data_IF_559254861534
#
_entry.id   IF_559254861534
#
_cell.length_a   1.000
_cell.length_b   1.000
_cell.length_c   1.000
_cell.angle_alpha   90.00
_cell.angle_beta   90.00
_cell.angle_gamma   90.00
#
_symmetry.space_group_name_H-M   'P 1'
#
loop_
_entity.id
_entity.type
_entity.pdbx_description
1 polymer ?
#
# COMPACT_ATOMS: atom_id res chain seq x y z
N UNK A 1 -12.33 -2.11 6.12
CA UNK A 1 -11.67 -1.14 5.16
C UNK A 1 -11.83 0.55 6.17
N UNK A 2 -9.83 0.61 6.32
CA UNK A 2 -9.18 1.86 6.67
C UNK A 2 -8.93 2.80 4.85
N UNK A 3 -9.54 4.28 5.57
CA UNK A 3 -9.10 5.13 4.73
C UNK A 3 -8.27 6.60 5.04
N UNK A 4 -7.09 6.42 4.84
CA UNK A 4 -6.18 7.66 5.40
C UNK A 4 -5.81 8.59 4.24
N UNK A 5 -5.65 10.05 4.80
CA UNK A 5 -5.00 10.97 3.71
C UNK A 5 -3.38 11.00 4.34
N UNK A 6 -2.29 11.32 3.39
CA UNK A 6 -0.99 11.49 4.38
C UNK A 6 -0.94 13.01 3.43
N UNK A 7 -0.77 14.15 4.31
CA UNK A 7 -1.01 15.63 4.16
C UNK A 7 0.14 15.89 4.91
N UNK A 8 1.61 16.79 3.80
CA UNK A 8 2.66 17.34 4.70
C UNK A 8 3.12 16.27 5.82
N UNK A 9 3.46 15.33 5.48
CA UNK A 9 3.76 13.90 6.36
C UNK A 9 2.77 13.35 7.57
N UNK A 10 1.72 14.27 7.53
CA UNK A 10 0.45 13.60 8.29
C UNK A 10 -0.06 13.12 7.96
N UNK A 11 -0.60 11.94 8.65
CA UNK A 11 -1.57 11.10 8.72
C UNK A 11 -3.05 11.44 9.29
N UNK A 12 -4.13 11.24 8.53
CA UNK A 12 -5.36 11.57 8.92
C UNK A 12 -6.73 10.82 8.81
N UNK A 13 -7.00 10.00 9.63
CA UNK A 13 -8.26 9.05 9.39
C UNK A 13 -9.34 10.00 8.77
N UNK A 14 -9.79 9.28 7.04
CA UNK A 14 -10.87 9.83 6.44
C UNK A 14 -12.33 9.13 6.86
N UNK A 15 -12.29 8.23 7.68
CA UNK A 15 -13.28 7.69 7.76
C UNK A 15 -14.12 7.91 9.76
N UNK A 16 -12.95 9.04 9.90
CA UNK A 16 -13.60 9.55 11.53
C UNK A 16 -13.55 10.97 10.98
N UNK A 17 -14.65 11.19 12.21
CA UNK A 17 -15.21 12.69 12.23
C UNK A 17 -13.89 13.23 12.64
N UNK A 18 -13.84 15.28 11.62
CA UNK A 18 -13.11 15.71 11.75
C UNK A 18 -12.61 16.37 13.39
N UNK A 19 -13.41 16.38 14.27
CA UNK A 19 -12.94 16.88 15.89
C UNK A 19 -12.94 15.65 16.41
N UNK A 20 -12.10 14.46 16.05
CA UNK A 20 -11.78 12.91 16.93
C UNK A 20 -10.78 13.57 17.94
N UNK A 21 -10.92 13.70 19.19
CA UNK A 21 -9.85 13.94 20.22
C UNK A 21 -9.07 12.79 20.33
N UNK A 22 -9.36 12.01 19.45
CA UNK A 22 -8.15 10.86 19.74
C UNK A 22 -6.68 11.03 19.19
N UNK A 23 -5.88 10.29 19.50
CA UNK A 23 -4.43 10.31 19.29
C UNK A 23 -4.39 10.13 17.67
N UNK A 24 -3.19 10.88 16.81
CA UNK A 24 -3.42 11.12 15.68
C UNK A 24 -2.65 9.08 15.14
N UNK A 25 -3.35 9.22 14.06
CA UNK A 25 -2.72 7.87 13.09
C UNK A 25 -1.14 8.05 12.71
N UNK A 26 -0.64 6.86 13.31
CA UNK A 26 1.14 6.87 13.15
C UNK A 26 1.27 5.61 12.39
N UNK A 27 2.17 5.26 11.05
CA UNK A 27 2.62 4.06 10.76
C UNK A 27 3.64 3.75 12.06
N UNK A 28 3.22 2.39 12.27
CA UNK A 28 4.11 1.57 12.99
C UNK A 28 4.67 0.17 12.20
N UNK A 29 5.65 -0.45 12.61
CA UNK A 29 6.31 -1.75 12.13
C UNK A 29 6.19 -2.74 13.53
N UNK A 30 5.59 -4.23 12.89
CA UNK A 30 5.65 -4.68 13.85
C UNK A 30 6.46 -6.24 13.45
N UNK A 31 7.04 -7.52 13.93
CA UNK A 31 7.85 -8.47 13.29
C UNK A 31 7.12 -9.27 13.00
N UNK A 32 5.26 -9.37 12.99
CA UNK A 32 4.28 -10.53 13.03
C UNK A 32 3.60 -10.01 12.04
N UNK A 33 3.12 -8.89 12.35
CA UNK A 33 2.11 -7.92 11.20
C UNK A 33 2.43 -7.46 9.84
N UNK A 34 3.48 -7.04 10.07
CA UNK A 34 4.46 -6.16 9.20
C UNK A 34 4.04 -4.86 9.52
N UNK A 35 3.83 -3.71 8.50
CA UNK A 35 3.83 -2.42 7.85
C UNK A 35 2.11 -2.35 8.96
N UNK A 36 2.14 -1.66 9.82
CA UNK A 36 0.43 -0.74 9.89
C UNK A 36 0.08 0.00 10.30
N UNK A 37 -1.65 0.70 10.61
CA UNK A 37 -1.50 1.88 11.22
C UNK A 37 -2.00 2.42 12.61
N UNK A 38 -1.34 2.66 13.43
CA UNK A 38 -1.82 2.65 14.87
C UNK A 38 -2.87 4.18 14.94
N UNK A 39 -3.89 3.82 15.67
CA UNK A 39 -4.86 4.85 16.07
C UNK A 39 -5.53 4.88 14.39
N UNK A 40 -5.88 4.28 13.60
CA UNK A 40 -6.92 4.03 12.81
C UNK A 40 -7.99 3.49 12.78
N UNK A 41 -8.95 3.47 12.43
CA UNK A 41 -10.03 3.14 12.37
C UNK A 41 -10.29 2.62 11.11
N UNK A 42 -10.90 1.11 11.55
CA UNK A 42 -11.08 0.07 10.72
C UNK A 42 -12.70 -0.46 10.68
N UNK A 43 -13.02 -0.11 9.34
CA UNK A 43 -14.51 -0.19 9.18
C UNK A 43 -14.68 -1.75 9.23
N UNK A 44 -15.52 -2.86 9.61
CA UNK A 44 -15.73 -4.06 9.16
C UNK A 44 -16.85 -3.94 7.85
N UNK A 45 -16.90 -4.72 6.67
CA UNK A 45 -17.68 -4.68 5.32
C UNK A 45 -17.75 -6.01 5.15
N UNK A 46 -18.89 -6.18 4.71
CA UNK A 46 -19.36 -7.76 4.57
C UNK A 46 -20.06 -7.90 3.00
N UNK A 47 -19.64 -6.75 2.02
CA UNK A 47 -20.02 -7.10 0.71
C UNK A 47 -19.49 -5.67 0.03
N UNK A 48 -19.31 -5.67 -1.30
CA UNK A 48 -18.83 -4.95 -2.81
C UNK A 48 -19.46 -3.54 -2.25
N UNK A 49 -21.38 -3.59 -1.53
CA UNK A 49 -21.90 -2.03 -1.67
C UNK A 49 -21.30 -1.53 -0.23
N UNK A 50 -21.67 -2.08 0.83
CA UNK A 50 -20.66 -1.77 2.07
C UNK A 50 -18.78 -0.82 1.91
N UNK A 51 -18.47 -1.64 1.18
CA UNK A 51 -17.26 -1.38 0.60
C UNK A 51 -16.92 0.12 -0.17
N UNK A 52 -17.66 0.28 -1.28
CA UNK A 52 -18.50 1.45 -1.56
C UNK A 52 -18.58 2.03 -0.47
N UNK A 53 -19.72 2.35 -0.06
CA UNK A 53 -20.11 3.17 0.47
C UNK A 53 -19.21 4.19 1.63
N UNK A 54 -18.38 3.03 2.59
CA UNK A 54 -17.34 3.17 3.36
C UNK A 54 -16.50 4.00 2.52
N UNK A 55 -15.67 3.88 1.22
CA UNK A 55 -15.11 4.31 0.12
C UNK A 55 -15.60 6.03 0.17
N UNK A 56 -17.11 6.10 -0.17
CA UNK A 56 -17.29 6.81 -0.29
C UNK A 56 -18.25 8.08 0.54
N UNK A 57 -17.89 7.59 1.39
CA UNK A 57 -18.11 8.85 2.78
C UNK A 57 -16.72 8.97 3.05
N UNK A 58 -15.51 8.29 3.45
CA UNK A 58 -14.01 8.79 3.19
C UNK A 58 -14.15 10.00 2.08
N UNK A 59 -14.10 9.85 1.06
CA UNK A 59 -13.95 10.82 0.21
C UNK A 59 -15.15 11.91 0.06
N UNK A 60 -15.97 11.95 0.86
CA UNK A 60 -16.79 13.03 1.19
C UNK A 60 -15.78 13.64 2.25
N UNK A 61 -15.20 12.81 3.63
CA UNK A 61 -14.46 14.01 4.22
C UNK A 61 -13.31 14.38 3.87
N UNK A 62 -12.43 13.75 2.96
CA UNK A 62 -11.34 14.27 2.19
C UNK A 62 -11.61 15.62 1.75
N UNK A 63 -13.02 15.52 1.02
CA UNK A 63 -13.30 17.05 0.47
C UNK A 63 -13.76 17.98 1.32
N UNK A 64 -14.73 18.06 2.66
CA UNK A 64 -15.14 18.73 3.39
C UNK A 64 -13.73 19.11 4.11
N UNK A 65 -12.92 18.35 4.84
CA UNK A 65 -11.01 18.88 5.40
C UNK A 65 -10.34 20.06 4.52
N UNK A 66 -10.83 19.94 2.80
CA UNK A 66 -10.02 20.72 1.88
C UNK A 66 -10.38 22.04 2.33
N UNK A 67 -11.89 22.69 2.14
CA UNK A 67 -12.37 23.35 2.69
C UNK A 67 -11.75 23.91 3.71
N UNK A 68 -11.77 23.89 4.78
CA UNK A 68 -11.22 24.06 5.90
C UNK A 68 -9.76 24.65 6.00
N UNK A 69 -8.81 23.92 5.26
CA UNK A 69 -7.23 24.42 5.23
C UNK A 69 -6.74 24.20 4.19
N UNK A 70 -7.57 24.81 2.72
CA UNK A 70 -7.20 25.59 1.86
C UNK A 70 -6.36 24.45 0.92
N UNK A 71 -6.07 23.10 0.98
CA UNK A 71 -5.76 21.80 1.12
C UNK A 71 -6.28 21.58 -0.62
N UNK A 72 -4.97 21.65 -1.69
CA UNK A 72 -5.74 20.77 -2.82
C UNK A 72 -5.56 19.18 -2.63
N UNK A 73 -5.98 18.53 -3.79
CA UNK A 73 -6.19 16.62 -3.49
C UNK A 73 -4.70 16.65 -4.66
N UNK A 74 -4.51 17.85 -5.49
CA UNK A 74 -3.01 17.49 -5.93
C UNK A 74 -2.14 17.58 -5.15
N UNK A 75 -2.09 17.56 -3.55
CA UNK A 75 -1.34 18.00 -2.93
C UNK A 75 -1.07 16.93 -1.52
N UNK A 76 -2.23 15.67 -1.56
CA UNK A 76 -2.16 15.13 -0.55
C UNK A 76 -2.84 13.64 -1.59
N UNK A 77 -1.57 12.70 -0.80
CA UNK A 77 -1.86 11.18 -1.17
C UNK A 77 -3.20 10.95 -0.14
N UNK A 78 -4.20 9.85 -0.87
CA UNK A 78 -4.87 8.82 -0.17
C UNK A 78 -4.67 7.52 -0.44
N UNK A 79 -4.75 6.77 0.48
CA UNK A 79 -4.68 5.18 0.50
C UNK A 79 -6.20 4.73 1.56
N UNK A 80 -6.96 4.13 0.55
CA UNK A 80 -7.58 3.31 0.78
C UNK A 80 -7.97 1.73 1.02
N UNK A 81 -7.59 0.80 1.99
CA UNK A 81 -7.07 -0.19 2.08
C UNK A 81 -8.24 -1.34 2.47
N UNK A 82 -8.16 -1.87 1.73
CA UNK A 82 -9.27 -3.49 1.94
C UNK A 82 -8.55 -4.43 2.71
N UNK A 83 -9.06 -5.24 4.25
CA UNK A 83 -8.37 -6.37 5.01
C UNK A 83 -9.09 -7.06 4.49
N UNK A 84 -8.60 -8.41 3.85
CA UNK A 84 -9.40 -9.69 3.34
C UNK A 84 -9.09 -10.56 3.95
N UNK A 85 -9.79 -11.28 5.76
CA UNK A 85 -9.64 -12.89 5.59
C UNK A 85 -10.30 -13.66 5.16
N UNK A 86 -9.69 -14.92 4.72
CA UNK A 86 -10.44 -16.20 4.19
C UNK A 86 -10.17 -17.31 5.26
N UNK A 87 -10.86 -18.13 5.93
CA UNK A 87 -10.90 -19.57 6.19
C UNK A 87 -11.53 -20.44 5.42
N UNK A 88 -10.70 -21.38 4.83
CA UNK A 88 -10.74 -22.73 4.29
C UNK A 88 -10.72 -23.75 5.21
N UNK A 89 -12.27 -24.51 5.00
CA UNK A 89 -11.93 -26.12 6.02
C UNK A 89 -11.41 -27.19 4.97
N UNK A 90 -10.44 -27.95 4.92
CA UNK A 90 -9.81 -29.28 4.16
C UNK A 90 -11.17 -30.33 4.63
N UNK A 91 -12.43 -30.64 3.90
CA UNK A 91 -13.00 -31.49 4.56
C UNK A 91 -12.44 -33.30 4.55
N UNK A 92 -11.56 -33.29 4.07
CA UNK A 92 -11.32 -34.88 4.60
C UNK A 92 -10.25 -35.06 5.88
N UNK A 93 -9.68 -33.64 6.11
CA UNK A 93 -8.66 -33.70 7.22
C UNK A 93 -9.64 -33.01 8.09
N UNK A 94 -10.32 -31.83 7.95
CA UNK A 94 -10.91 -31.38 8.99
C UNK A 94 -10.20 -29.66 9.55
N UNK A 95 -8.85 -29.74 9.07
CA UNK A 95 -7.82 -28.71 8.81
C UNK A 95 -7.85 -27.44 8.31
N UNK A 96 -8.09 -26.24 8.70
CA UNK A 96 -8.42 -25.05 9.03
C UNK A 96 -7.29 -24.18 8.29
N UNK A 97 -7.68 -23.61 7.24
CA UNK A 97 -6.52 -22.44 6.95
C UNK A 97 -6.83 -21.42 6.32
N UNK A 98 -6.30 -19.75 6.95
CA UNK A 98 -6.48 -18.81 7.37
C UNK A 98 -5.62 -17.70 6.28
N UNK A 99 -6.33 -17.38 5.30
CA UNK A 99 -5.51 -16.59 4.30
C UNK A 99 -5.51 -15.19 4.89
N UNK A 100 -4.87 -14.30 4.87
CA UNK A 100 -4.70 -13.23 5.04
C UNK A 100 -4.00 -11.96 4.26
N UNK A 101 -5.04 -11.02 3.82
CA UNK A 101 -4.79 -10.53 2.07
C UNK A 101 -4.85 -8.90 2.55
N UNK A 102 -3.73 -8.03 2.13
CA UNK A 102 -4.36 -6.10 2.00
C UNK A 102 -4.76 -5.95 0.42
N UNK A 103 -5.32 -5.41 0.42
CA UNK A 103 -5.59 -4.21 -0.96
C UNK A 103 -5.36 -3.01 -0.90
N UNK A 104 -4.36 -1.72 -1.11
CA UNK A 104 -3.99 -1.00 -0.61
C UNK A 104 -4.71 -0.14 -2.40
N UNK A 105 -5.75 0.65 -2.28
CA UNK A 105 -5.81 1.39 -3.19
C UNK A 105 -5.22 3.20 -3.11
N UNK A 106 -4.13 3.29 -3.99
CA UNK A 106 -3.41 4.33 -3.53
C UNK A 106 -3.66 5.81 -4.40
N UNK A 107 -4.30 6.86 -4.74
CA UNK A 107 -4.18 8.36 -5.60
C UNK A 107 -2.73 8.77 -4.59
N UNK A 108 -1.92 9.05 -5.83
CA UNK A 108 -1.16 9.91 -5.06
C UNK A 108 -1.23 11.54 -5.08
N UNK A 109 -0.65 12.13 -4.60
CA UNK A 109 -0.02 13.40 -5.03
C UNK A 109 0.32 13.75 -6.40
N UNK A 110 -0.27 15.15 -7.09
CA UNK A 110 0.23 15.56 -8.10
C UNK A 110 1.84 15.35 -8.42
N UNK A 111 2.63 15.05 -9.25
CA UNK A 111 4.06 14.63 -9.34
C UNK A 111 4.03 16.03 -10.08
N UNK A 112 3.24 16.92 -10.80
CA UNK A 112 3.94 18.40 -11.59
C UNK A 112 4.37 19.00 -10.75
N UNK A 113 5.71 19.58 -11.53
CA UNK A 113 6.45 20.79 -10.73
C UNK A 113 5.87 21.70 -10.67
N UNK A 114 5.63 22.30 -9.23
CA UNK A 114 5.02 23.34 -9.42
C UNK A 114 5.75 24.44 -9.55
N UNK A 115 5.62 25.47 -10.43
CA UNK A 115 6.36 26.70 -11.40
C UNK A 115 6.24 27.58 -9.52
N UNK A 116 7.51 27.99 -9.59
CA UNK A 116 7.86 28.88 -8.34
C UNK A 116 7.14 30.35 -8.55
N UNK A 117 5.76 30.18 -8.03
CA UNK A 117 4.98 31.16 -7.70
C UNK A 117 5.28 32.27 -6.42
N UNK A 118 5.70 33.23 -6.65
CA UNK A 118 5.84 34.07 -5.27
C UNK A 118 5.60 33.55 -3.72
N UNK A 119 5.45 32.71 -3.50
CA UNK A 119 4.89 31.57 -2.50
C UNK A 119 5.85 31.55 -1.47
N UNK A 120 5.98 32.83 -0.38
CA UNK A 120 6.33 32.95 1.02
C UNK A 120 6.15 31.98 2.06
N UNK A 121 6.66 31.95 2.83
CA UNK A 121 6.64 31.30 3.72
C UNK A 121 6.00 29.50 4.09
N UNK A 122 4.24 28.94 4.87
CA UNK A 122 3.96 28.03 4.88
C UNK A 122 3.54 27.25 3.35
N UNK A 123 3.43 28.05 2.12
CA UNK A 123 3.27 27.43 1.10
C UNK A 123 4.91 26.65 0.11
N UNK A 124 5.48 27.22 0.63
CA UNK A 124 6.92 26.58 0.05
C UNK A 124 7.02 25.41 1.41
N UNK A 125 7.07 25.29 2.34
CA UNK A 125 7.46 24.15 3.33
C UNK A 125 6.55 23.12 2.83
N UNK A 126 5.36 23.27 2.48
CA UNK A 126 4.10 22.73 2.05
C UNK A 126 4.60 21.82 0.63
N UNK A 127 4.77 22.61 -0.32
CA UNK A 127 5.54 22.38 -1.58
C UNK A 127 6.64 21.42 -1.52
N UNK A 128 7.39 21.73 -0.55
CA UNK A 128 8.70 21.04 -0.21
C UNK A 128 8.56 19.29 0.50
N UNK A 129 7.20 19.28 1.21
CA UNK A 129 7.20 18.23 1.78
C UNK A 129 6.14 17.49 0.99
N UNK A 130 5.27 17.62 -0.13
CA UNK A 130 5.04 16.53 -1.06
C UNK A 130 5.99 16.20 -2.12
N UNK A 131 6.68 17.52 -2.73
CA UNK A 131 7.74 16.96 -3.37
C UNK A 131 8.41 16.05 -2.60
N UNK A 132 8.85 15.61 -1.39
CA UNK A 132 9.73 15.14 -0.58
C UNK A 132 9.18 13.30 -0.52
N UNK A 133 7.97 13.17 -0.18
CA UNK A 133 6.90 12.00 -0.30
C UNK A 133 7.05 11.51 -2.15
N UNK A 134 7.29 11.99 -2.93
CA UNK A 134 7.31 11.35 -4.21
C UNK A 134 8.33 11.25 -4.64
N UNK A 135 9.28 11.71 -4.14
CA UNK A 135 10.83 12.04 -4.56
C UNK A 135 11.46 10.90 -3.48
N UNK A 136 10.60 10.82 -2.33
CA UNK A 136 11.27 9.79 -1.19
C UNK A 136 10.56 8.35 -2.48
N UNK A 137 9.30 8.24 -2.49
CA UNK A 137 9.60 6.77 -3.51
C UNK A 137 9.78 6.63 -4.52
N UNK A 138 10.64 7.86 -5.51
CA UNK A 138 11.40 7.18 -6.45
C UNK A 138 12.89 6.54 -5.88
N UNK A 139 13.40 7.39 -4.93
CA UNK A 139 14.37 6.81 -4.14
C UNK A 139 14.22 5.50 -3.55
N UNK A 140 13.21 5.14 -2.93
CA UNK A 140 12.60 3.79 -2.47
C UNK A 140 12.47 2.98 -3.99
N UNK A 141 12.03 2.93 -5.14
CA UNK A 141 11.84 2.25 -6.07
C UNK A 141 13.41 2.18 -6.51
N UNK A 142 14.31 3.20 -6.68
CA UNK A 142 15.99 2.82 -7.20
C UNK A 142 16.46 2.29 -6.39
N UNK A 143 16.49 2.02 -5.08
CA UNK A 143 17.40 1.59 -3.86
C UNK A 143 16.77 -0.10 -4.10
N UNK A 144 15.47 -0.33 -4.30
CA UNK A 144 14.77 -1.77 -4.40
C UNK A 144 15.62 -2.40 -5.68
N UNK A 145 15.64 -1.16 -7.06
CA UNK A 145 16.16 -2.16 -8.31
C UNK A 145 17.49 -2.57 -8.04
N UNK A 146 18.10 -1.63 -7.37
CA UNK A 146 19.77 -1.74 -7.16
C UNK A 146 20.02 -2.53 -6.81
N UNK A 147 19.60 -3.26 -5.21
CA UNK A 147 19.59 -4.23 -4.22
C UNK A 147 19.54 -5.32 -5.04
N UNK A 148 17.92 -5.44 -6.14
CA UNK A 148 17.72 -6.53 -7.33
C UNK A 148 19.02 -7.21 -8.02
N UNK A 149 19.18 -5.98 -8.22
CA UNK A 149 20.45 -6.48 -9.46
C UNK A 149 22.31 -6.27 -8.25
N UNK A 150 22.14 -6.92 -7.36
CA UNK A 150 22.99 -7.51 -6.46
C UNK A 150 24.08 -5.96 -5.71
N UNK A 151 23.38 -5.16 -5.83
CA UNK A 151 24.30 -3.49 -5.19
C UNK A 151 23.99 -3.52 -3.69
N UNK A 152 24.57 -3.31 -2.75
CA UNK A 152 24.79 -3.03 -1.35
C UNK A 152 24.17 -1.89 -1.23
N UNK A 153 22.96 -1.55 -0.85
CA UNK A 153 22.01 -0.58 -0.85
C UNK A 153 20.93 -1.04 0.49
N UNK A 154 21.38 0.38 1.37
CA UNK A 154 19.71 0.65 2.05
C UNK A 154 18.83 1.01 1.30
N UNK A 155 17.90 0.30 1.44
CA UNK A 155 16.11 1.03 1.14
C UNK A 155 15.67 2.01 1.90
N UNK A 156 15.59 3.16 1.28
CA UNK A 156 14.98 4.53 2.84
C UNK A 156 13.78 4.37 2.68
N UNK A 157 12.65 3.40 3.32
CA UNK A 157 11.39 3.16 3.32
C UNK A 157 10.90 4.70 4.37
N UNK A 158 11.27 4.56 5.16
CA UNK A 158 11.30 5.69 6.33
C UNK A 158 11.57 7.12 5.91
N UNK A 159 11.70 7.29 4.74
CA UNK A 159 12.49 8.60 4.15
C UNK A 159 10.61 9.90 4.22
N UNK A 160 9.70 8.78 4.27
CA UNK A 160 8.29 9.19 4.39
C UNK A 160 7.43 8.77 4.31
N UNK A 161 6.34 9.10 5.41
CA UNK A 161 4.99 8.18 5.58
C UNK A 161 4.25 7.33 4.33
N UNK A 162 4.13 7.90 3.59
CA UNK A 162 3.79 6.93 2.11
C UNK A 162 4.79 5.65 1.52
N UNK A 163 6.13 5.96 1.69
CA UNK A 163 7.06 4.72 2.09
C UNK A 163 6.85 3.68 2.82
N UNK A 164 7.02 4.38 3.93
CA UNK A 164 6.73 3.70 4.77
C UNK A 164 5.56 2.98 5.42
N UNK A 165 4.17 3.60 4.83
CA UNK A 165 3.24 2.81 5.03
C UNK A 165 3.18 1.80 3.64
N UNK A 166 3.64 2.40 2.89
CA UNK A 166 3.61 0.92 1.49
C UNK A 166 4.87 0.01 1.53
N UNK A 167 5.80 -0.20 2.45
CA UNK A 167 6.44 -0.82 2.52
C UNK A 167 6.88 -2.18 1.92
N UNK A 168 5.68 -3.06 2.81
CA UNK A 168 5.53 -4.34 2.42
C UNK A 168 5.01 -4.55 0.54
N UNK A 169 4.37 -3.76 0.25
CA UNK A 169 4.14 -3.47 -0.95
C UNK A 169 4.79 -3.60 -1.89
N UNK A 170 6.11 -2.30 -1.77
CA UNK A 170 7.38 -1.99 -2.62
C UNK A 170 7.94 -3.06 -2.44
N UNK A 171 7.98 -3.60 -0.88
CA UNK A 171 9.43 -4.72 -1.34
C UNK A 171 9.66 -6.11 -1.64
N UNK A 172 8.63 -6.21 -2.74
CA UNK A 172 8.49 -7.60 -3.22
C UNK A 172 7.87 -8.40 -3.42
N UNK A 173 7.33 -8.68 -1.73
CA UNK A 173 6.21 -9.18 -0.96
C UNK A 173 4.69 -9.15 -1.80
N UNK A 174 4.17 -8.41 -2.47
CA UNK A 174 3.12 -8.08 -2.77
C UNK A 174 3.11 -7.60 -4.40
N UNK A 175 1.98 -8.19 -5.37
CA UNK A 175 1.86 -7.50 -6.37
C UNK A 175 1.54 -6.25 -6.44
N UNK A 176 2.24 -5.44 -7.04
CA UNK A 176 1.68 -4.04 -7.43
C UNK A 176 1.57 -3.60 -8.98
N UNK A 177 0.58 -2.76 -9.05
CA UNK A 177 0.23 -2.39 -10.31
C UNK A 177 0.26 -0.51 -10.28
N UNK A 178 0.95 0.02 -10.82
CA UNK A 178 0.91 1.33 -11.64
C UNK A 178 0.52 1.61 -12.29
N UNK A 179 -0.76 2.94 -12.55
CA UNK A 179 -1.02 3.08 -13.38
C UNK A 179 -0.69 4.80 -13.41
N UNK A 180 0.29 5.18 -14.67
CA UNK A 180 0.98 6.49 -15.41
C UNK A 180 -0.27 7.11 -15.89
N UNK A 181 -0.79 8.13 -15.55
CA UNK A 181 -1.51 9.35 -16.17
C UNK A 181 -0.47 10.11 -16.64
N UNK A 182 -0.93 10.46 -18.09
CA UNK A 182 -0.13 11.37 -19.00
C UNK A 182 -1.13 12.00 -19.80
N UNK A 183 -0.34 12.83 -20.17
CA UNK A 183 -1.08 13.99 -21.33
C UNK A 183 -0.49 14.20 -22.76
N UNK A 184 -1.37 14.16 -24.03
CA UNK A 184 -0.77 14.14 -25.15
C UNK A 184 -0.82 15.64 -25.36
N UNK A 185 -1.23 16.72 -24.79
CA UNK A 185 -1.10 18.12 -24.65
C UNK A 185 0.30 18.49 -25.08
N UNK A 186 1.07 19.26 -26.03
CA UNK A 186 2.34 19.19 -25.98
C UNK A 186 2.89 20.15 -25.14
N UNK A 187 2.25 20.93 -24.46
CA UNK A 187 2.72 21.72 -23.72
C UNK A 187 3.09 20.83 -22.25
N UNK A 188 2.53 19.98 -21.94
CA UNK A 188 3.07 18.64 -20.59
C UNK A 188 4.20 17.39 -21.44
N UNK A 189 4.57 17.84 -22.42
CA UNK A 189 5.77 16.88 -22.95
C UNK A 189 6.58 16.52 -21.56
N UNK A 190 7.18 17.71 -21.16
CA UNK A 190 8.00 17.43 -19.72
C UNK A 190 7.97 16.52 -18.46
N UNK A 191 6.29 17.05 -18.06
CA UNK A 191 6.03 16.28 -17.19
C UNK A 191 5.65 14.88 -17.56
N UNK A 192 4.73 14.50 -18.77
CA UNK A 192 4.44 13.35 -19.47
C UNK A 192 6.03 12.32 -19.39
N UNK A 193 7.14 12.95 -20.26
CA UNK A 193 8.18 12.35 -20.07
C UNK A 193 8.80 12.21 -18.54
N UNK A 194 8.89 12.81 -17.86
CA UNK A 194 8.95 12.48 -16.00
C UNK A 194 8.23 11.27 -15.67
N UNK A 195 7.11 10.91 -15.89
CA UNK A 195 5.92 10.20 -15.32
C UNK A 195 6.27 8.71 -16.10
N UNK A 196 6.57 8.84 -17.43
CA UNK A 196 7.13 7.54 -17.77
C UNK A 196 8.70 7.23 -17.70
N UNK A 197 9.45 7.84 -17.26
CA UNK A 197 11.07 7.33 -16.96
C UNK A 197 10.77 7.09 -15.30
N UNK A 198 9.25 7.58 -15.07
CA UNK A 198 9.10 7.00 -13.41
C UNK A 198 8.76 5.68 -13.60
N UNK A 199 7.42 5.54 -14.38
CA UNK A 199 7.12 3.90 -14.23
C UNK A 199 7.63 3.18 -14.88
N UNK A 200 8.78 3.46 -15.85
CA UNK A 200 9.39 2.74 -16.33
C UNK A 200 10.57 2.16 -15.16
N UNK A 201 11.04 3.31 -14.31
CA UNK A 201 11.87 2.38 -13.31
C UNK A 201 11.29 1.46 -12.31
N UNK A 202 9.73 2.08 -11.83
CA UNK A 202 8.60 1.12 -11.23
C UNK A 202 8.91 -0.08 -12.28
N UNK A 203 8.83 -0.51 -12.76
CA UNK A 203 8.87 -1.86 -13.98
C UNK A 203 9.72 -2.59 -13.77
N UNK A 204 10.93 -1.97 -13.19
CA UNK A 204 11.80 -2.84 -13.50
C UNK A 204 12.20 -3.38 -11.63
N UNK A 205 10.74 -3.17 -10.79
CA UNK A 205 10.92 -3.63 -9.39
C UNK A 205 10.42 -5.51 -9.48
N UNK A 206 11.71 -6.39 -9.37
CA UNK A 206 11.21 -7.77 -9.44
C UNK A 206 10.22 -8.13 -8.12
N UNK A 207 8.85 -9.00 -8.32
CA UNK A 207 7.56 -9.77 -7.53
C UNK A 207 8.07 -10.63 -7.41
N UNK A 208 7.77 -10.97 -6.12
CA UNK A 208 7.87 -12.37 -5.63
C UNK A 208 6.35 -12.21 -4.40
N UNK A 209 5.27 -12.56 -4.64
CA UNK A 209 4.33 -12.19 -4.33
C UNK A 209 4.08 -13.72 -3.41
N UNK A 210 3.76 -14.15 -2.19
CA UNK A 210 4.29 -15.10 -1.24
C UNK A 210 2.24 -14.47 -0.39
N UNK A 211 1.74 -16.21 -0.85
CA UNK A 211 0.49 -15.82 -0.09
C UNK A 211 0.34 -16.16 1.55
N UNK A 212 -0.28 -14.90 2.33
CA UNK A 212 -0.24 -15.07 3.81
C UNK A 212 -1.09 -16.11 4.24
N UNK A 213 -0.52 -17.27 4.42
CA UNK A 213 -1.28 -18.53 5.00
C UNK A 213 -0.85 -18.77 6.18
N UNK A 214 -1.55 -19.18 7.26
CA UNK A 214 -1.72 -19.52 8.64
C UNK A 214 -2.19 -20.64 9.03
N UNK A 215 -1.97 -22.14 8.93
CA UNK A 215 -2.69 -23.30 9.53
C UNK A 215 -3.06 -23.60 11.16
N UNK A 216 -4.47 -23.13 10.55
CA UNK A 216 -5.30 -23.40 12.35
C UNK A 216 -5.76 -24.75 12.18
N UNK A 217 -5.52 -25.40 13.70
CA UNK A 217 -6.12 -26.49 13.94
C UNK A 217 -5.57 -26.91 15.05
N UNK A 218 -6.08 -28.00 15.54
CA UNK A 218 -5.78 -28.94 17.10
C UNK A 218 -4.43 -29.59 16.31
N UNK A 219 -3.30 -30.01 17.33
CA UNK A 219 -2.23 -30.84 16.13
C UNK A 219 -2.85 -32.43 16.27
N UNK A 220 -3.95 -32.60 15.86
CA UNK A 220 -3.72 -34.10 15.29
C UNK A 220 -4.37 -33.45 13.90
N UNK A 221 -5.43 -32.77 13.80
CA UNK A 221 -6.22 -32.09 12.15
C UNK A 221 -4.64 -31.46 11.46
N UNK A 222 -3.69 -31.26 12.46
CA UNK A 222 -2.47 -30.55 11.72
C UNK A 222 -1.84 -31.48 11.58
N UNK A 223 -0.91 -32.73 12.32
CA UNK A 223 -0.58 -33.69 11.15
C UNK A 223 -1.12 -34.61 10.78
N UNK A 224 -2.97 -34.86 10.35
CA UNK A 224 -3.65 -35.41 9.12
C UNK A 224 -2.93 -34.46 7.66
N UNK A 225 -3.33 -32.98 8.00
CA UNK A 225 -3.23 -32.47 6.64
C UNK A 225 -1.56 -32.39 6.14
N UNK A 226 -0.60 -32.64 7.15
CA UNK A 226 0.61 -32.57 7.01
C UNK A 226 1.09 -34.13 6.16
N UNK A 227 0.32 -35.29 6.83
CA UNK A 227 0.57 -36.38 6.49
C UNK A 227 -0.14 -36.53 4.85
N UNK A 228 -1.64 -35.87 4.66
CA UNK A 228 -2.27 -35.60 3.16
C UNK A 228 -0.80 -35.15 2.20
N UNK A 229 -0.69 -33.74 2.48
CA UNK A 229 0.23 -33.06 1.70
C UNK A 229 1.79 -33.91 1.54
N UNK A 230 1.54 -35.13 2.27
CA UNK A 230 3.26 -35.53 2.05
C UNK A 230 2.85 -36.38 0.82
N UNK A 231 1.62 -37.24 1.05
CA UNK A 231 1.33 -38.43 0.25
C UNK A 231 1.05 -37.47 -1.16
N UNK A 232 0.31 -36.45 -1.40
CA UNK A 232 0.66 -36.33 -2.91
C UNK A 232 1.73 -35.70 -3.36
N UNK A 233 2.91 -34.87 -2.78
CA UNK A 233 4.10 -34.53 -2.98
C UNK A 233 4.73 -36.16 -3.10
N UNK A 234 4.46 -37.02 -2.79
CA UNK A 234 5.37 -38.86 -2.96
C UNK A 234 4.44 -39.18 -4.82
N UNK A 235 3.35 -38.29 -5.00
CA UNK A 235 2.43 -39.07 -6.06
C UNK A 235 3.04 -38.30 -7.26
N UNK A 236 3.09 -36.80 -7.06
CA UNK A 236 3.63 -35.77 -7.56
C UNK A 236 4.49 -35.88 -8.42
N UNK A 237 5.66 -36.36 -7.65
CA UNK A 237 7.37 -36.56 -7.99
C UNK A 237 7.34 -38.38 -8.63
N UNK A 238 6.46 -39.21 -8.83
CA UNK A 238 6.86 -39.99 -9.99
C UNK A 238 6.75 -39.90 -11.28
N UNK A 239 6.67 -38.47 -11.89
CA UNK A 239 6.46 -38.51 -13.63
C UNK A 239 7.26 -37.71 -14.24
N UNK A 240 8.65 -38.31 -14.17
CA UNK A 240 10.00 -37.35 -14.44
C UNK A 240 11.22 -38.27 -14.88
N UNK A 241 10.68 -39.34 -15.18
CA UNK A 241 11.50 -40.43 -15.81
C UNK A 241 11.21 -41.62 -16.83
N UNK A 242 11.19 -40.89 -17.96
CA UNK A 242 10.82 -42.13 -19.04
C UNK A 242 11.73 -41.21 -20.26
#
# INVERSE_FOLDING_TARGET
CSYLEIYNETLRDLLMCVDHDGPAPNVREDAKRGTFVENCHEERVYGAEQTYETFLRGAANRRVGRTNMNADSSRSHSVFTISIESKTTHGETGAKTKTNALLHLVDLAGSERQKSTDAAGERLKEASAINKSLSALGNVIKAIVDVADGKERHVPYRDSKLTFLLKDALGGRARCTLLACVSPAMVNIEETTSTLKFAQRAKMVKVRAVVNEESIGSASELAAEVARLRALLAEGGGGGGG
#
